data_IF_892749865828
#
_entry.id   IF_892749865828
#
_cell.length_a   1.000
_cell.length_b   1.000
_cell.length_c   1.000
_cell.angle_alpha   90.00
_cell.angle_beta   90.00
_cell.angle_gamma   90.00
#
_symmetry.space_group_name_H-M   'P 1'
#
loop_
_entity.id
_entity.type
_entity.pdbx_description
1 polymer ?
#
# COMPACT_ATOMS: atom_id res chain seq x y z
N UNK A 1 15.74 12.92 38.69
CA UNK A 1 16.91 12.01 38.52
C UNK A 1 16.10 10.98 39.35
N UNK A 2 15.70 10.14 38.76
CA UNK A 2 14.96 9.23 40.30
C UNK A 2 15.40 7.78 40.63
N UNK A 3 16.10 7.33 41.53
CA UNK A 3 17.29 6.15 41.68
C UNK A 3 16.38 5.19 42.04
N UNK A 4 16.79 3.79 41.69
CA UNK A 4 16.11 2.97 41.91
C UNK A 4 16.74 2.28 43.58
N UNK A 5 16.19 1.33 44.05
CA UNK A 5 16.18 0.79 45.33
C UNK A 5 17.94 -0.35 44.81
N UNK A 6 18.57 -0.82 43.85
CA UNK A 6 19.12 -1.30 43.17
C UNK A 6 20.40 -0.47 42.63
N UNK A 7 20.33 1.18 43.44
CA UNK A 7 21.54 1.69 42.37
C UNK A 7 21.43 2.40 40.95
N UNK A 8 20.54 1.73 40.31
CA UNK A 8 20.74 2.38 38.98
C UNK A 8 19.29 3.83 39.27
N UNK A 9 19.30 4.14 38.12
CA UNK A 9 18.68 5.78 38.11
C UNK A 9 17.67 5.81 36.77
N UNK A 10 16.78 7.00 36.91
CA UNK A 10 15.43 7.11 36.27
C UNK A 10 15.97 8.58 35.13
N UNK A 11 16.21 8.58 34.58
CA UNK A 11 16.33 10.67 33.80
C UNK A 11 15.34 10.49 32.98
N UNK A 12 14.32 11.36 32.67
CA UNK A 12 13.22 12.01 32.35
C UNK A 12 13.48 13.30 31.96
N UNK A 13 13.06 13.77 30.62
CA UNK A 13 13.50 14.49 30.33
C UNK A 13 12.69 15.00 28.30
N UNK A 14 12.49 16.37 27.62
CA UNK A 14 11.58 16.65 27.45
C UNK A 14 12.40 16.67 25.33
N UNK A 15 11.76 16.25 24.45
CA UNK A 15 12.21 16.73 23.44
C UNK A 15 13.14 18.21 23.72
N UNK A 16 14.51 17.98 23.33
CA UNK A 16 15.64 19.08 23.18
C UNK A 16 16.32 19.65 24.76
N UNK A 17 15.37 18.83 25.57
CA UNK A 17 16.47 18.32 26.93
C UNK A 17 17.80 18.13 26.75
N UNK A 18 18.54 18.07 28.01
CA UNK A 18 20.02 17.73 28.22
C UNK A 18 19.53 16.31 28.62
N UNK A 19 20.15 15.52 28.03
CA UNK A 19 20.63 14.05 27.99
C UNK A 19 21.89 13.71 29.07
N UNK A 20 22.53 13.70 30.52
CA UNK A 20 23.93 14.09 30.67
C UNK A 20 24.44 13.11 30.35
N UNK A 21 26.17 13.53 30.37
CA UNK A 21 27.18 12.36 29.72
C UNK A 21 27.13 11.13 29.81
N UNK A 22 26.17 10.65 30.58
CA UNK A 22 26.21 8.83 31.19
C UNK A 22 25.47 7.72 30.13
N UNK A 23 25.65 6.89 29.93
CA UNK A 23 25.24 5.70 28.88
C UNK A 23 24.06 5.35 29.54
N UNK A 24 23.00 5.46 28.38
CA UNK A 24 21.81 4.41 29.31
C UNK A 24 21.34 2.81 28.60
N UNK A 25 21.27 2.26 29.72
CA UNK A 25 20.83 0.94 29.76
C UNK A 25 19.65 0.62 28.58
N UNK A 26 18.27 1.27 28.91
CA UNK A 26 17.30 1.17 28.03
C UNK A 26 16.71 3.09 28.16
N UNK A 27 16.77 3.20 26.53
CA UNK A 27 15.81 4.29 26.47
C UNK A 27 14.41 4.11 26.40
N UNK A 28 13.49 4.52 26.71
CA UNK A 28 12.17 4.84 26.45
C UNK A 28 11.40 5.92 25.78
N UNK A 29 11.12 6.11 25.03
CA UNK A 29 10.24 7.34 24.35
C UNK A 29 8.90 7.23 23.84
N UNK A 30 8.22 8.07 25.01
CA UNK A 30 7.08 8.14 25.66
C UNK A 30 6.19 9.21 24.64
N UNK A 31 4.97 9.21 23.66
CA UNK A 31 4.41 10.58 23.38
C UNK A 31 5.46 11.34 22.87
N UNK A 32 6.52 11.66 21.92
CA UNK A 32 6.91 12.66 21.00
C UNK A 32 6.74 13.69 20.86
N UNK A 33 4.74 13.61 20.26
CA UNK A 33 3.99 14.55 19.55
C UNK A 33 3.04 15.14 20.79
N UNK A 34 3.06 15.55 21.06
CA UNK A 34 1.75 16.85 21.98
C UNK A 34 0.58 16.17 21.41
N UNK A 35 0.42 16.66 20.05
CA UNK A 35 -1.03 16.37 18.97
C UNK A 35 -0.62 17.01 17.57
N UNK A 36 -1.91 16.69 16.97
CA UNK A 36 -1.63 17.26 15.85
C UNK A 36 -0.58 18.20 15.12
N UNK A 37 -0.62 19.51 15.59
CA UNK A 37 -0.30 20.39 15.42
C UNK A 37 1.11 20.27 15.23
N UNK A 38 1.65 19.70 15.99
CA UNK A 38 3.24 19.20 16.32
C UNK A 38 3.74 18.24 15.26
N UNK A 39 3.17 17.19 15.52
CA UNK A 39 3.34 16.37 13.85
C UNK A 39 3.15 16.71 12.78
N UNK A 40 2.40 17.83 12.33
CA UNK A 40 1.89 17.85 11.19
C UNK A 40 3.34 18.75 10.39
N UNK A 41 4.17 19.50 11.71
CA UNK A 41 4.73 20.83 11.89
C UNK A 41 6.19 20.08 10.82
N UNK A 42 6.41 20.16 10.06
CA UNK A 42 8.22 19.57 9.31
C UNK A 42 9.25 19.82 10.20
N UNK A 43 9.16 21.18 10.73
CA UNK A 43 10.43 21.75 11.38
C UNK A 43 10.10 20.83 12.92
N UNK A 44 8.84 20.32 13.69
CA UNK A 44 9.19 19.76 14.84
C UNK A 44 9.15 18.46 14.70
N UNK A 45 8.68 17.50 13.58
CA UNK A 45 9.40 16.52 13.03
C UNK A 45 10.85 16.19 13.24
N UNK A 46 11.59 17.00 12.26
CA UNK A 46 12.88 17.41 12.20
C UNK A 46 13.58 17.80 13.27
N UNK A 47 12.93 18.49 14.48
CA UNK A 47 13.62 18.98 15.54
C UNK A 47 13.40 17.45 16.58
N UNK A 48 12.80 16.13 16.01
CA UNK A 48 12.59 15.35 17.09
C UNK A 48 13.41 14.61 16.44
N UNK A 49 13.68 14.49 15.48
CA UNK A 49 14.52 13.44 14.28
C UNK A 49 16.10 13.84 15.04
N UNK A 50 16.37 15.28 15.14
CA UNK A 50 17.65 15.71 15.24
C UNK A 50 17.72 15.17 16.50
N UNK A 51 16.70 15.59 17.81
CA UNK A 51 16.89 15.20 19.82
C UNK A 51 17.44 13.87 19.22
N UNK A 52 16.98 12.44 18.32
CA UNK A 52 17.11 11.34 18.76
C UNK A 52 18.91 11.27 18.31
N UNK A 53 19.08 11.67 16.91
CA UNK A 53 20.23 11.55 16.52
C UNK A 53 20.86 11.90 16.84
N UNK A 54 21.46 13.02 17.40
CA UNK A 54 22.66 14.37 18.13
C UNK A 54 22.62 13.66 19.89
N UNK A 55 21.10 13.23 20.40
CA UNK A 55 21.28 13.15 21.74
C UNK A 55 20.90 12.08 22.44
N UNK A 56 19.97 11.72 21.91
CA UNK A 56 19.05 9.83 22.50
C UNK A 56 20.54 9.23 22.11
N UNK A 57 20.14 8.69 20.51
CA UNK A 57 21.01 7.81 19.90
C UNK A 57 22.95 7.73 20.53
N UNK A 58 23.30 8.67 20.77
CA UNK A 58 24.86 8.81 21.03
C UNK A 58 24.99 8.19 22.31
N UNK A 59 23.81 7.98 23.57
CA UNK A 59 23.86 7.81 24.70
C UNK A 59 23.74 6.15 24.64
N UNK A 60 23.41 5.61 23.97
CA UNK A 60 23.39 4.00 23.80
C UNK A 60 24.37 3.30 23.51
N UNK A 61 24.83 2.20 23.89
CA UNK A 61 25.78 1.06 24.04
C UNK A 61 25.64 0.17 23.38
N UNK A 62 26.56 -0.34 22.99
CA UNK A 62 26.44 -2.11 22.16
C UNK A 62 25.28 -2.95 22.56
N UNK A 63 24.84 -2.44 24.25
CA UNK A 63 23.88 -3.46 24.81
C UNK A 63 22.58 -3.20 24.99
N UNK A 64 22.56 -1.19 24.66
CA UNK A 64 21.44 -0.52 25.15
C UNK A 64 20.09 -1.58 23.97
N UNK A 65 18.73 -1.31 25.07
CA UNK A 65 17.18 -1.50 24.42
C UNK A 65 16.19 0.03 24.05
N UNK A 66 15.97 -0.13 23.15
CA UNK A 66 15.01 1.18 22.55
C UNK A 66 13.76 0.35 22.98
N UNK A 67 12.46 1.21 23.15
CA UNK A 67 11.43 1.79 23.57
C UNK A 67 10.58 2.80 23.20
N UNK A 68 10.42 2.30 21.83
CA UNK A 68 9.68 3.67 20.99
C UNK A 68 7.95 3.29 21.44
N UNK A 69 7.41 4.28 22.10
CA UNK A 69 5.65 4.16 21.71
C UNK A 69 5.02 5.69 21.77
N UNK A 70 4.52 5.54 20.74
CA UNK A 70 3.55 6.73 20.60
C UNK A 70 2.09 6.27 19.92
N UNK A 71 1.27 7.51 19.71
CA UNK A 71 0.16 7.24 18.83
C UNK A 71 0.58 7.94 17.28
N UNK A 72 0.76 7.18 16.35
CA UNK A 72 1.17 7.72 14.90
C UNK A 72 0.15 9.05 14.76
N UNK A 73 0.75 9.73 14.44
CA UNK A 73 -0.21 11.19 13.73
C UNK A 73 0.07 11.36 12.05
N UNK A 74 1.28 11.39 11.72
CA UNK A 74 2.07 11.77 10.41
C UNK A 74 2.96 10.56 9.71
N UNK A 75 2.92 10.15 8.42
CA UNK A 75 4.16 8.83 7.97
C UNK A 75 5.50 9.41 8.15
N UNK A 76 5.61 10.88 8.06
CA UNK A 76 7.37 11.16 8.83
C UNK A 76 7.52 11.16 9.94
N UNK A 77 6.74 10.97 11.01
CA UNK A 77 6.96 10.89 12.19
C UNK A 77 8.41 10.30 12.68
N UNK A 78 9.30 10.10 13.55
CA UNK A 78 10.41 9.77 14.23
C UNK A 78 10.40 8.08 13.87
N UNK A 79 9.23 7.23 13.92
CA UNK A 79 9.22 5.87 13.76
C UNK A 79 8.87 5.34 12.40
N UNK A 80 8.23 6.56 11.82
CA UNK A 80 8.28 6.24 10.00
C UNK A 80 9.68 6.67 9.67
N UNK A 81 10.39 7.31 10.02
CA UNK A 81 11.85 7.65 9.29
C UNK A 81 12.68 6.49 9.98
N UNK A 82 12.17 6.14 10.70
CA UNK A 82 13.13 4.83 11.05
C UNK A 82 12.91 3.34 10.64
N UNK A 83 11.90 3.24 10.68
CA UNK A 83 11.26 2.65 9.53
C UNK A 83 11.64 2.23 8.51
N UNK A 84 11.39 3.44 7.86
CA UNK A 84 12.05 3.85 6.56
C UNK A 84 13.79 3.24 5.75
N UNK A 85 14.51 3.60 6.98
CA UNK A 85 15.97 3.01 6.90
C UNK A 85 16.19 2.05 7.58
N UNK A 86 15.72 1.46 8.25
CA UNK A 86 16.20 0.39 9.16
C UNK A 86 15.04 -0.62 9.90
N UNK A 87 13.96 -1.07 8.80
CA UNK A 87 12.69 -1.41 8.88
C UNK A 87 13.70 -3.26 10.04
N UNK A 88 14.59 -3.80 9.22
CA UNK A 88 14.88 -5.24 9.83
C UNK A 88 15.33 -5.06 11.38
N UNK A 89 15.77 -3.74 11.91
CA UNK A 89 15.80 -3.43 13.16
C UNK A 89 15.18 -3.69 13.88
N UNK A 90 13.60 -3.18 13.67
CA UNK A 90 12.93 -2.75 15.06
C UNK A 90 11.85 -3.72 14.31
N UNK A 91 11.43 -4.49 15.86
CA UNK A 91 10.08 -5.10 16.07
C UNK A 91 9.15 -4.03 16.59
N UNK A 92 8.39 -4.30 15.40
CA UNK A 92 6.67 -3.17 15.39
C UNK A 92 5.98 -3.78 15.80
N UNK A 93 5.32 -3.38 17.10
CA UNK A 93 4.01 -4.14 17.48
C UNK A 93 2.74 -2.75 17.38
N UNK A 94 2.36 -2.77 16.15
CA UNK A 94 0.88 -2.33 15.75
C UNK A 94 -0.45 -3.02 16.99
N UNK A 95 -1.21 -2.05 16.99
CA UNK A 95 -2.11 -2.96 17.53
C UNK A 95 -3.62 -1.63 16.86
N UNK A 96 -4.14 -2.09 16.41
CA UNK A 96 -5.59 -1.62 15.38
C UNK A 96 -6.62 -1.53 16.49
N UNK A 97 -7.56 -0.86 16.63
CA UNK A 97 -8.83 -0.18 17.63
C UNK A 97 -10.17 -0.96 16.65
N UNK A 98 -9.83 -1.11 15.33
CA UNK A 98 -10.55 -1.74 14.46
C UNK A 98 -9.78 -2.90 13.65
N UNK A 99 -9.53 -4.50 14.11
CA UNK A 99 -8.27 -4.95 13.41
C UNK A 99 -9.13 -5.44 11.94
N UNK A 100 -8.49 -4.87 11.25
CA UNK A 100 -8.20 -4.60 9.50
C UNK A 100 -7.18 -5.97 9.23
N UNK A 101 -6.12 -5.81 9.53
CA UNK A 101 -4.69 -5.95 9.21
C UNK A 101 -4.61 -7.64 10.08
N UNK A 102 -3.57 -8.77 9.58
CA UNK A 102 -3.25 -9.51 10.47
C UNK A 102 -1.56 -9.20 10.36
N UNK A 103 -1.17 -7.83 10.63
CA UNK A 103 0.55 -7.79 10.47
C UNK A 103 0.55 -7.79 11.96
N UNK A 104 -0.14 -7.86 12.99
CA UNK A 104 0.70 -8.13 14.51
C UNK A 104 -0.02 -9.67 14.57
N UNK A 105 1.06 -10.66 14.31
CA UNK A 105 0.80 -12.08 14.86
C UNK A 105 0.81 -12.45 16.20
N UNK A 106 0.81 -11.10 17.48
CA UNK A 106 -0.25 -11.50 18.69
C UNK A 106 -1.13 -10.50 18.95
N UNK A 107 -1.55 -9.97 18.25
CA UNK A 107 -3.25 -9.86 18.08
C UNK A 107 -4.37 -11.51 17.60
N UNK A 108 -4.73 -12.12 18.69
CA UNK A 108 -5.71 -13.03 17.96
C UNK A 108 -6.86 -12.69 17.80
N UNK A 109 -7.37 -11.61 17.92
CA UNK A 109 -9.15 -10.85 17.41
C UNK A 109 -9.13 -11.45 16.05
N UNK A 110 -10.39 -11.90 15.90
CA UNK A 110 -11.25 -12.32 14.75
C UNK A 110 -10.79 -10.50 13.37
N UNK A 111 -10.98 -10.54 12.35
CA UNK A 111 -10.49 -8.95 11.56
C UNK A 111 -12.27 -8.91 11.96
N UNK A 112 -12.27 -7.37 11.83
CA UNK A 112 -13.00 -6.34 12.13
C UNK A 112 -13.70 -6.21 14.00
N UNK A 113 -13.15 -7.16 14.42
CA UNK A 113 -13.14 -6.80 16.36
C UNK A 113 -13.20 -5.79 16.76
N UNK A 114 -13.43 -4.52 17.61
CA UNK A 114 -12.65 -3.56 18.56
C UNK A 114 -11.82 -4.00 19.37
N UNK A 115 -10.51 -3.25 19.43
CA UNK A 115 -9.35 -3.74 20.33
C UNK A 115 -9.20 -3.56 22.06
N UNK A 116 -10.64 -2.73 22.03
CA UNK A 116 -11.02 -2.79 23.97
C UNK A 116 -13.00 -2.35 23.43
N UNK A 117 -13.41 -3.20 23.40
CA UNK A 117 -14.77 -3.06 22.93
C UNK A 117 -15.73 -2.50 24.56
N UNK A 118 -15.18 -2.54 25.68
CA UNK A 118 -15.61 -1.98 27.20
C UNK A 118 -15.23 -0.14 27.07
N UNK A 119 -14.37 0.13 26.32
CA UNK A 119 -13.91 1.39 26.34
C UNK A 119 -14.02 2.06 25.41
N UNK A 120 -14.16 1.53 23.97
CA UNK A 120 -14.06 2.15 22.93
C UNK A 120 -15.29 0.85 21.83
N UNK A 121 -16.37 1.36 21.91
CA UNK A 121 -17.34 0.29 21.25
C UNK A 121 -17.16 0.55 19.97
N UNK A 122 -17.49 -0.61 18.66
CA UNK A 122 -17.13 -0.89 17.46
C UNK A 122 -18.15 0.42 17.27
N UNK A 123 -19.36 0.94 17.55
CA UNK A 123 -20.02 1.79 16.90
C UNK A 123 -19.70 3.27 17.14
N UNK A 124 -18.71 3.65 18.43
CA UNK A 124 -18.19 4.48 18.75
C UNK A 124 -16.58 4.31 17.61
N UNK A 125 -16.19 3.71 17.01
CA UNK A 125 -15.13 3.85 16.09
C UNK A 125 -15.32 3.84 14.44
N UNK A 126 -16.82 2.81 14.28
CA UNK A 126 -17.13 3.58 13.11
C UNK A 126 -17.79 5.20 12.61
N UNK A 127 -17.95 5.34 14.25
CA UNK A 127 -18.44 7.19 14.24
C UNK A 127 -17.55 8.34 13.65
N UNK A 128 -16.24 7.83 14.80
CA UNK A 128 -15.25 8.50 14.21
C UNK A 128 -14.53 8.21 12.77
N UNK A 129 -14.34 6.81 12.17
CA UNK A 129 -13.96 6.87 10.81
C UNK A 129 -14.95 7.45 9.78
N UNK A 130 -16.23 7.84 10.46
CA UNK A 130 -16.90 8.72 9.32
C UNK A 130 -17.19 9.95 9.44
N UNK A 131 -16.74 10.52 10.92
CA UNK A 131 -16.45 11.55 10.65
C UNK A 131 -15.10 12.13 10.38
N UNK A 132 -14.43 11.99 10.76
CA UNK A 132 -12.86 11.95 10.48
C UNK A 132 -12.03 10.86 10.19
N UNK A 133 -12.08 10.58 8.91
CA UNK A 133 -11.44 9.11 8.32
C UNK A 133 -10.00 9.06 8.30
N UNK A 134 -9.62 10.60 8.16
CA UNK A 134 -7.74 10.75 8.71
C UNK A 134 -7.65 10.50 9.98
N UNK A 135 -7.98 11.07 10.76
CA UNK A 135 -7.57 10.64 12.47
C UNK A 135 -8.18 9.79 12.83
N UNK A 136 -9.44 8.82 12.15
CA UNK A 136 -9.17 7.50 12.33
C UNK A 136 -8.27 6.56 11.89
N UNK A 137 -7.69 6.68 10.93
CA UNK A 137 -6.46 6.45 10.08
C UNK A 137 -5.58 6.14 10.63
N UNK A 138 -5.23 7.10 11.32
CA UNK A 138 -3.68 7.76 11.80
C UNK A 138 -3.66 7.37 13.15
N UNK A 139 -4.70 7.68 14.27
CA UNK A 139 -4.36 7.46 15.66
C UNK A 139 -5.37 6.30 16.24
N UNK A 140 -6.29 5.79 15.19
CA UNK A 140 -6.87 4.57 15.51
C UNK A 140 -6.32 3.31 15.08
N UNK A 141 -6.10 3.00 13.74
CA UNK A 141 -5.40 2.73 13.34
C UNK A 141 -4.25 2.32 13.25
N UNK A 142 -3.47 3.16 13.73
CA UNK A 142 -1.54 3.53 13.64
C UNK A 142 -1.32 3.61 12.31
N UNK A 143 -2.04 3.95 11.56
CA UNK A 143 -1.44 4.19 10.19
C UNK A 143 -1.77 5.31 9.02
N UNK A 144 -0.95 6.31 9.18
CA UNK A 144 -1.14 7.06 8.87
C UNK A 144 -0.68 7.54 7.65
N UNK A 145 -1.59 8.14 6.52
CA UNK A 145 -1.74 8.53 5.34
C UNK A 145 -0.93 9.72 4.96
N UNK A 146 -0.06 9.66 4.06
CA UNK A 146 0.39 10.90 3.14
C UNK A 146 -1.01 11.79 2.78
N UNK A 147 -0.94 13.08 3.00
CA UNK A 147 -1.81 14.10 2.89
C UNK A 147 -1.66 14.85 1.12
N UNK A 148 -0.32 14.47 0.91
CA UNK A 148 0.53 15.26 -0.41
C UNK A 148 1.58 14.17 -1.02
N UNK A 149 1.64 14.27 -2.66
CA UNK A 149 2.50 13.21 -2.86
C UNK A 149 1.90 12.30 -3.38
N UNK A 150 0.56 12.51 -3.06
CA UNK A 150 0.23 10.97 -3.90
C UNK A 150 0.11 10.83 -5.31
N UNK A 151 -0.14 9.35 -6.08
CA UNK A 151 0.18 9.15 -7.71
C UNK A 151 -1.26 9.10 -7.79
N UNK A 152 -2.10 8.50 -6.84
CA UNK A 152 -3.36 8.34 -7.33
C UNK A 152 -4.49 9.03 -6.76
N UNK A 153 -5.16 9.70 -6.93
CA UNK A 153 -6.14 10.05 -6.00
C UNK A 153 -7.26 10.65 -6.65
N UNK A 154 -8.52 10.70 -5.91
CA UNK A 154 -9.99 10.63 -6.52
C UNK A 154 -10.06 9.25 -7.56
N UNK A 155 -9.84 8.06 -6.87
CA UNK A 155 -9.83 7.05 -7.14
C UNK A 155 -11.78 6.78 -7.98
N UNK A 156 -12.05 6.75 -9.23
CA UNK A 156 -13.43 6.83 -9.58
C UNK A 156 -13.90 5.40 -9.36
N UNK A 157 -15.13 5.37 -9.44
CA UNK A 157 -16.32 3.99 -9.11
C UNK A 157 -17.12 4.33 -9.74
N UNK A 158 -18.13 2.97 -9.70
CA UNK A 158 -18.85 3.07 -10.65
C UNK A 158 -19.77 1.69 -10.23
N UNK A 159 -21.23 2.12 -9.82
CA UNK A 159 -22.50 1.49 -9.64
C UNK A 159 -22.56 0.34 -10.32
N UNK A 160 -22.56 0.56 -11.77
CA UNK A 160 -23.32 -0.89 -12.84
C UNK A 160 -21.96 -0.72 -13.73
N UNK A 161 -21.81 -2.08 -13.70
CA UNK A 161 -20.50 -2.59 -15.15
C UNK A 161 -21.18 -2.46 -16.07
N UNK A 162 -20.81 -2.43 -17.25
CA UNK A 162 -21.01 -2.45 -18.22
C UNK A 162 -21.68 -3.87 -19.07
N UNK A 163 -22.64 -3.83 -19.57
CA UNK A 163 -22.71 -5.17 -20.44
C UNK A 163 -22.31 -5.42 -21.65
N UNK A 164 -21.68 -4.67 -22.17
CA UNK A 164 -20.45 -4.53 -23.58
C UNK A 164 -19.46 -4.05 -23.59
N UNK A 165 -18.82 -5.06 -24.20
CA UNK A 165 -16.86 -5.21 -24.18
C UNK A 165 -16.46 -6.57 -24.06
N UNK A 166 -15.52 -5.86 -24.31
CA UNK A 166 -14.44 -7.69 -24.33
C UNK A 166 -14.21 -7.50 -22.76
N UNK A 167 -14.43 -8.93 -22.01
CA UNK A 167 -13.59 -8.87 -20.48
C UNK A 167 -11.68 -9.54 -20.76
N UNK A 168 -10.73 -9.01 -20.37
CA UNK A 168 -9.63 -9.20 -20.79
C UNK A 168 -9.20 -9.35 -19.02
N UNK A 169 -7.92 -9.39 -19.21
CA UNK A 169 -7.25 -9.63 -17.98
C UNK A 169 -5.54 -8.81 -18.28
N UNK A 170 -4.82 -8.55 -17.34
CA UNK A 170 -3.66 -8.54 -17.38
C UNK A 170 -2.93 -8.43 -15.86
N UNK A 171 -1.77 -9.34 -15.93
CA UNK A 171 -1.51 -10.34 -14.91
C UNK A 171 0.06 -10.12 -14.39
N UNK A 172 0.82 -9.35 -13.25
CA UNK A 172 1.74 -9.20 -12.88
C UNK A 172 2.13 -10.18 -11.88
N UNK A 173 3.45 -11.14 -12.29
CA UNK A 173 3.80 -12.57 -11.55
C UNK A 173 4.39 -11.97 -10.47
N UNK A 174 4.29 -12.14 -9.23
CA UNK A 174 5.57 -12.49 -8.42
C UNK A 174 6.76 -13.46 -8.49
N UNK A 175 7.96 -12.98 -8.17
CA UNK A 175 8.88 -13.67 -8.89
C UNK A 175 9.36 -14.75 -7.39
N UNK A 176 9.58 -13.94 -6.39
CA UNK A 176 10.07 -14.32 -4.94
C UNK A 176 9.37 -14.05 -3.88
N UNK A 177 8.86 -14.52 -2.77
CA UNK A 177 8.83 -14.43 -1.52
C UNK A 177 8.35 -12.85 -0.88
N UNK A 178 8.53 -11.82 -1.56
CA UNK A 178 8.03 -10.53 -1.02
C UNK A 178 6.80 -9.79 -1.88
N UNK A 179 7.16 -10.48 -3.29
CA UNK A 179 6.34 -9.48 -4.56
C UNK A 179 4.59 -9.64 -4.61
N UNK A 180 3.83 -8.91 -4.59
CA UNK A 180 2.92 -9.40 -4.52
C UNK A 180 2.49 -9.95 -6.09
N UNK A 181 1.40 -10.96 -6.28
CA UNK A 181 0.76 -11.09 -7.30
C UNK A 181 -0.26 -10.25 -7.78
N UNK A 182 -0.24 -9.35 -8.88
CA UNK A 182 -1.17 -8.18 -9.17
C UNK A 182 -1.85 -9.13 -10.33
N UNK A 183 -3.11 -9.49 -10.18
CA UNK A 183 -4.17 -9.84 -11.56
C UNK A 183 -5.19 -8.86 -11.69
N UNK A 184 -5.27 -8.29 -12.61
CA UNK A 184 -6.76 -7.92 -12.64
C UNK A 184 -7.52 -7.70 -13.60
N UNK A 185 -8.45 -8.44 -13.45
CA UNK A 185 -10.10 -8.10 -14.46
C UNK A 185 -10.85 -7.09 -14.97
N UNK A 186 -10.52 -6.82 -16.20
CA UNK A 186 -11.48 -5.14 -16.56
C UNK A 186 -12.13 -5.46 -17.85
N UNK A 187 -12.68 -4.77 -18.37
CA UNK A 187 -13.07 -4.35 -19.83
C UNK A 187 -13.10 -2.55 -19.85
N UNK A 188 -13.02 -2.83 -21.47
CA UNK A 188 -13.04 -1.56 -22.05
C UNK A 188 -13.93 -0.63 -22.62
N UNK A 189 -14.88 0.18 -22.01
CA UNK A 189 -15.59 0.82 -23.15
C UNK A 189 -16.31 2.05 -22.80
N UNK A 190 -15.93 2.80 -24.25
CA UNK A 190 -15.98 3.95 -24.76
C UNK A 190 -15.20 5.12 -24.02
N UNK A 191 -13.77 4.59 -24.16
CA UNK A 191 -12.68 4.85 -23.32
C UNK A 191 -12.53 4.80 -22.22
N UNK A 192 -13.46 4.72 -21.09
CA UNK A 192 -13.01 4.05 -19.88
C UNK A 192 -12.66 2.44 -19.63
N UNK A 193 -11.80 2.05 -18.51
CA UNK A 193 -11.20 0.80 -18.25
C UNK A 193 -11.77 0.66 -17.18
N UNK A 194 -13.45 -0.02 -17.21
CA UNK A 194 -13.54 -0.90 -16.04
C UNK A 194 -13.37 -2.10 -15.38
N UNK A 195 -12.78 -1.68 -14.07
CA UNK A 195 -12.14 -2.73 -13.15
C UNK A 195 -13.09 -3.72 -12.78
N UNK A 196 -13.21 -5.24 -12.42
CA UNK A 196 -14.10 -6.23 -12.75
C UNK A 196 -13.64 -7.02 -11.16
N UNK A 197 -12.44 -7.24 -11.39
CA UNK A 197 -12.09 -8.07 -10.50
C UNK A 197 -10.66 -8.16 -10.19
N UNK A 198 -9.96 -7.81 -8.83
CA UNK A 198 -8.57 -8.16 -8.35
C UNK A 198 -8.07 -8.78 -7.71
N UNK A 199 -7.27 -9.87 -8.18
CA UNK A 199 -6.65 -10.32 -6.92
C UNK A 199 -4.97 -9.95 -6.33
N UNK A 200 -4.84 -9.59 -5.61
CA UNK A 200 -3.49 -9.13 -4.90
C UNK A 200 -3.21 -9.43 -3.58
N UNK A 201 -1.92 -10.26 -3.81
CA UNK A 201 -1.72 -11.24 -2.58
C UNK A 201 -0.11 -11.27 -2.88
N UNK A 202 0.20 -11.73 -1.56
CA UNK A 202 1.68 -12.44 -1.71
C UNK A 202 1.79 -13.94 -1.26
N UNK A 203 0.47 -14.42 -1.74
CA UNK A 203 0.73 -16.36 -1.65
C UNK A 203 1.18 -16.73 -2.54
N UNK A 204 1.75 -17.99 -2.57
CA UNK A 204 2.77 -18.77 -3.37
C UNK A 204 1.81 -19.09 -4.15
N UNK A 205 2.56 -19.22 -5.60
CA UNK A 205 2.39 -19.61 -7.20
C UNK A 205 0.82 -20.55 -7.02
N UNK A 206 1.33 -21.64 -5.92
CA UNK A 206 0.32 -23.17 -6.14
C UNK A 206 -0.50 -22.81 -5.75
N UNK A 207 -0.92 -21.57 -4.81
CA UNK A 207 -2.30 -21.14 -4.69
C UNK A 207 -2.87 -20.06 -5.68
N UNK A 208 -1.96 -19.61 -6.19
CA UNK A 208 -2.68 -18.21 -6.42
C UNK A 208 -2.76 -18.29 -8.43
N UNK A 209 -1.36 -19.55 -9.20
CA UNK A 209 -2.51 -20.09 -9.97
C UNK A 209 -3.59 -20.26 -10.24
N UNK A 210 -4.47 -21.68 -9.56
CA UNK A 210 -5.79 -21.57 -9.45
C UNK A 210 -6.50 -20.66 -9.63
N UNK A 211 -6.45 -19.46 -8.12
CA UNK A 211 -6.96 -18.55 -8.09
C UNK A 211 -7.43 -17.76 -9.48
N UNK A 212 -6.28 -17.41 -10.15
CA UNK A 212 -6.34 -16.11 -11.81
C UNK A 212 -6.78 -17.55 -12.39
N UNK A 213 -7.02 -18.89 -12.69
CA UNK A 213 -7.73 -19.74 -13.57
C UNK A 213 -9.26 -19.16 -12.94
N UNK A 214 -9.21 -19.29 -12.30
CA UNK A 214 -10.96 -19.49 -11.30
C UNK A 214 -11.84 -18.01 -11.95
N UNK A 215 -10.72 -16.80 -11.37
CA UNK A 215 -10.99 -15.16 -11.97
C UNK A 215 -11.40 -15.29 -13.26
N UNK A 216 -9.98 -15.64 -14.10
CA UNK A 216 -10.52 -16.34 -15.92
C UNK A 216 -12.13 -16.48 -16.26
N UNK A 217 -12.61 -17.95 -15.51
CA UNK A 217 -13.24 -18.73 -16.20
C UNK A 217 -14.58 -18.02 -15.81
N UNK A 218 -14.75 -17.55 -14.06
CA UNK A 218 -15.66 -16.97 -13.44
C UNK A 218 -16.69 -15.42 -14.21
N UNK A 219 -15.25 -14.95 -14.82
CA UNK A 219 -15.41 -13.52 -15.58
C UNK A 219 -15.61 -13.74 -16.84
N UNK A 220 -15.29 -15.16 -17.42
CA UNK A 220 -15.67 -15.00 -19.03
C UNK A 220 -14.09 -14.50 -20.00
N UNK A 221 -13.29 -14.26 -19.16
CA UNK A 221 -12.35 -13.45 -20.01
C UNK A 221 -11.85 -13.91 -21.23
N UNK A 222 -11.67 -12.73 -22.52
CA UNK A 222 -11.26 -13.67 -23.25
C UNK A 222 -9.99 -13.50 -23.77
N UNK A 223 -9.35 -12.51 -23.56
CA UNK A 223 -7.85 -12.20 -23.74
C UNK A 223 -6.83 -11.73 -22.00
N UNK A 224 -6.09 -12.71 -22.22
CA UNK A 224 -5.72 -12.73 -20.82
C UNK A 224 -4.03 -12.51 -20.80
N UNK A 225 -3.05 -11.61 -20.24
CA UNK A 225 -1.84 -11.47 -20.49
C UNK A 225 -1.37 -11.50 -19.08
N UNK A 226 -0.51 -12.06 -19.18
CA UNK A 226 0.45 -12.85 -18.04
C UNK A 226 1.93 -11.98 -18.59
N UNK A 227 2.65 -11.30 -17.76
CA UNK A 227 3.79 -10.97 -17.74
C UNK A 227 4.75 -12.46 -17.32
N UNK A 228 5.76 -12.55 -18.01
CA UNK A 228 6.51 -13.75 -18.08
C UNK A 228 8.15 -13.56 -17.77
N UNK A 229 7.94 -12.68 -16.46
CA UNK A 229 9.46 -12.73 -15.70
C UNK A 229 9.94 -14.06 -15.24
N UNK A 230 10.86 -13.75 -14.64
CA UNK A 230 11.47 -15.13 -13.50
C UNK A 230 10.30 -15.77 -12.98
N UNK A 231 10.18 -17.22 -13.43
CA UNK A 231 8.71 -17.89 -13.47
C UNK A 231 7.49 -17.88 -13.59
N UNK A 232 6.78 -16.80 -14.28
CA UNK A 232 5.96 -16.06 -15.08
C UNK A 232 5.59 -16.82 -15.81
N UNK A 233 6.28 -17.56 -17.23
CA UNK A 233 6.37 -18.58 -17.85
C UNK A 233 6.13 -19.95 -17.67
N UNK A 234 6.14 -20.43 -16.36
CA UNK A 234 5.33 -21.38 -15.27
C UNK A 234 4.17 -20.97 -14.89
N UNK A 235 3.90 -19.75 -15.07
CA UNK A 235 2.30 -19.76 -14.15
C UNK A 235 1.35 -19.18 -15.29
N UNK A 236 1.69 -18.78 -16.58
CA UNK A 236 0.92 -18.49 -17.53
C UNK A 236 0.40 -20.33 -18.13
N UNK A 237 1.89 -21.46 -17.70
CA UNK A 237 1.25 -22.36 -18.67
C UNK A 237 0.20 -23.51 -17.66
N UNK A 238 0.71 -23.30 -16.53
CA UNK A 238 -0.36 -23.84 -15.31
C UNK A 238 -1.75 -22.99 -15.62
N UNK A 239 -1.73 -22.05 -15.64
CA UNK A 239 -2.79 -21.36 -15.57
C UNK A 239 -3.66 -21.29 -16.68
N UNK A 240 -3.12 -21.63 -18.13
CA UNK A 240 -3.53 -22.20 -19.42
C UNK A 240 -4.16 -23.63 -19.36
N UNK A 241 -3.53 -24.87 -18.60
CA UNK A 241 -3.52 -26.04 -18.08
C UNK A 241 -5.25 -25.81 -17.08
N UNK A 242 -5.22 -25.02 -16.21
CA UNK A 242 -6.16 -24.81 -15.01
C UNK A 242 -7.57 -24.73 -16.25
N UNK A 243 -7.32 -23.61 -16.84
CA UNK A 243 -8.68 -23.33 -17.97
C UNK A 243 -9.16 -24.00 -19.08
N UNK A 244 -8.03 -25.06 -19.61
CA UNK A 244 -8.09 -25.94 -21.01
C UNK A 244 -9.53 -26.95 -20.12
N UNK A 245 -10.83 -26.74 -21.24
CA UNK A 245 -12.01 -27.79 -21.52
C UNK A 245 -12.79 -26.86 -20.76
N UNK A 246 -13.06 -25.31 -19.91
CA UNK A 246 -13.23 -25.11 -18.97
C UNK A 246 -13.75 -23.02 -19.38
N UNK A 247 -12.72 -22.75 -20.26
CA UNK A 247 -13.02 -21.43 -20.42
C UNK A 247 -12.27 -20.74 -21.86
N UNK A 248 -13.02 -20.62 -22.88
CA UNK A 248 -11.91 -19.71 -24.36
C UNK A 248 -11.72 -18.99 -23.94
N UNK A 249 -10.25 -18.86 -23.37
CA UNK A 249 -9.52 -17.46 -22.81
C UNK A 249 -7.81 -18.11 -23.83
N UNK A 250 -8.16 -16.45 -24.51
CA UNK A 250 -6.08 -16.49 -24.93
C UNK A 250 -5.74 -16.16 -24.39
N UNK A 251 -4.76 -17.01 -23.82
CA UNK A 251 -3.58 -16.41 -22.58
C UNK A 251 -2.43 -15.85 -23.75
N UNK A 252 -1.53 -14.69 -23.45
CA UNK A 252 -0.20 -14.46 -24.14
C UNK A 252 0.45 -14.00 -23.26
N UNK A 253 1.87 -14.62 -23.04
CA UNK A 253 2.55 -14.07 -22.07
C UNK A 253 3.60 -13.30 -23.01
N UNK A 254 4.43 -12.05 -21.85
CA UNK A 254 5.12 -11.26 -22.85
C UNK A 254 6.18 -11.06 -21.99
N UNK A 255 7.32 -10.03 -21.76
CA UNK A 255 8.00 -9.66 -21.17
C UNK A 255 8.09 -8.46 -21.22
N UNK A 256 8.39 -7.30 -20.39
CA UNK A 256 8.58 -6.32 -20.38
C UNK A 256 9.58 -6.07 -19.78
N UNK A 257 10.71 -5.67 -20.27
CA UNK A 257 11.87 -4.41 -20.32
C UNK A 257 12.35 -3.59 -19.95
N UNK A 258 11.24 -2.45 -20.13
CA UNK A 258 10.92 -1.10 -19.89
C UNK A 258 10.97 -0.94 -18.59
N UNK A 259 11.62 0.50 -17.95
CA UNK A 259 11.67 1.00 -16.49
C UNK A 259 10.31 1.13 -16.30
N UNK A 260 10.14 0.35 -14.87
CA UNK A 260 8.88 0.26 -14.29
C UNK A 260 8.38 1.47 -13.53
N UNK A 261 9.19 2.34 -13.19
CA UNK A 261 8.95 3.90 -12.41
C UNK A 261 8.45 4.61 -13.63
N UNK A 262 9.40 4.87 -14.42
CA UNK A 262 8.60 5.58 -15.88
C UNK A 262 7.21 5.22 -16.54
N UNK A 263 6.72 4.08 -16.32
CA UNK A 263 5.37 3.69 -16.58
C UNK A 263 4.59 3.82 -15.67
N UNK A 264 4.67 3.61 -15.02
CA UNK A 264 3.80 4.37 -12.99
C UNK A 264 3.67 5.39 -13.57
N UNK A 265 4.81 6.10 -13.41
CA UNK A 265 4.47 7.77 -13.09
C UNK A 265 3.73 8.11 -14.70
N UNK A 266 4.03 7.69 -16.07
CA UNK A 266 3.24 8.29 -17.08
C UNK A 266 2.08 7.47 -17.46
N UNK A 267 1.58 6.88 -16.82
CA UNK A 267 0.17 6.31 -16.75
C UNK A 267 -0.61 6.83 -16.14
N UNK A 268 -0.43 6.79 -14.69
CA UNK A 268 -0.92 7.30 -13.76
C UNK A 268 -2.39 8.46 -13.88
N UNK A 269 -2.01 9.62 -14.49
CA UNK A 269 -2.73 10.65 -15.30
C UNK A 269 -4.18 10.29 -15.83
N UNK A 270 -3.77 8.95 -16.78
CA UNK A 270 -4.85 8.09 -17.96
C UNK A 270 -5.75 7.38 -16.43
N UNK A 271 -5.07 6.51 -15.79
CA UNK A 271 -5.33 6.34 -14.59
C UNK A 271 -6.11 6.64 -13.81
N UNK A 272 -6.24 7.72 -12.76
CA UNK A 272 -6.91 8.94 -12.04
C UNK A 272 -8.21 9.36 -13.19
N UNK A 273 -7.94 9.62 -14.13
CA UNK A 273 -9.05 10.12 -15.23
C UNK A 273 -10.16 8.80 -15.57
N UNK A 274 -9.53 7.48 -16.13
CA UNK A 274 -10.44 6.63 -17.16
C UNK A 274 -10.60 5.23 -16.68
N UNK A 275 -9.95 4.89 -15.32
CA UNK A 275 -9.59 4.10 -14.52
C UNK A 275 -11.09 4.07 -13.60
N UNK A 276 -12.30 3.07 -13.56
CA UNK A 276 -13.40 3.10 -12.61
C UNK A 276 -13.09 1.65 -11.70
N UNK A 277 -13.38 1.82 -10.46
CA UNK A 277 -13.43 0.77 -9.63
C UNK A 277 -15.28 0.64 -9.30
N UNK A 278 -14.95 -0.70 -8.95
CA UNK A 278 -16.44 -1.02 -8.65
C UNK A 278 -16.78 -0.13 -6.97
N UNK A 279 -17.83 0.34 -7.00
CA UNK A 279 -18.60 0.76 -5.76
C UNK A 279 -18.13 -0.12 -4.34
N UNK A 280 -17.63 0.22 -2.91
CA UNK A 280 -17.13 -0.01 -2.18
C UNK A 280 -16.06 -0.80 -2.30
N UNK A 281 -15.17 -0.47 -3.51
CA UNK A 281 -13.99 -1.26 -3.61
C UNK A 281 -13.18 -1.47 -2.21
N UNK A 282 -12.84 -0.49 -1.65
CA UNK A 282 -12.23 -0.64 -0.08
C UNK A 282 -12.79 -1.83 0.77
N UNK A 283 -13.80 -2.39 0.56
CA UNK A 283 -14.23 -3.82 1.44
C UNK A 283 -14.09 -5.10 0.16
N UNK A 284 -13.74 -4.79 -1.06
CA UNK A 284 -14.07 -5.92 -1.41
C UNK A 284 -12.36 -6.17 -1.78
N UNK A 285 -11.52 -5.23 -2.21
CA UNK A 285 -10.00 -5.33 -2.79
C UNK A 285 -9.08 -4.48 -1.69
N UNK A 286 -9.63 -4.70 -0.53
CA UNK A 286 -8.79 -4.16 0.86
C UNK A 286 -7.10 -3.73 0.60
N UNK A 287 -6.55 -5.00 0.35
CA UNK A 287 -5.38 -4.60 0.20
C UNK A 287 -4.73 -4.04 -0.96
N UNK A 288 -5.49 -4.07 -2.47
CA UNK A 288 -5.17 -3.52 -3.52
C UNK A 288 -5.97 -1.58 -3.75
N UNK A 289 -6.43 -1.61 -2.33
CA UNK A 289 -7.13 -0.44 -2.30
C UNK A 289 -5.88 0.41 -1.47
N UNK A 290 -5.44 -0.59 -0.40
CA UNK A 290 -4.88 -0.10 0.24
C UNK A 290 -3.13 0.67 -0.54
N UNK A 291 -2.90 -0.21 -0.90
CA UNK A 291 -1.58 -0.14 -1.77
C UNK A 291 -1.98 0.73 -2.90
N UNK A 292 -2.88 1.08 -3.66
CA UNK A 292 -3.22 2.37 -4.77
C UNK A 292 -3.30 3.69 -4.09
N UNK A 293 -4.39 3.84 -3.08
CA UNK A 293 -4.89 4.91 -2.29
C UNK A 293 -3.23 5.66 -1.59
N UNK A 294 -2.56 5.08 -1.58
CA UNK A 294 -1.00 5.23 -0.68
C UNK A 294 -0.49 5.60 -0.91
N UNK A 295 0.14 5.25 -2.16
CA UNK A 295 0.88 5.48 -3.47
C UNK A 295 1.26 6.63 -3.49
N UNK A 296 2.73 7.22 -3.49
CA UNK A 296 3.55 8.29 -3.85
C UNK A 296 3.94 7.87 -4.89
N UNK A 297 4.32 9.58 -5.53
CA UNK A 297 4.61 9.81 -6.63
C UNK A 297 6.58 9.79 -7.10
N UNK A 298 7.07 9.59 -5.41
CA UNK A 298 8.12 9.21 -5.12
C UNK A 298 8.14 7.88 -5.20
N UNK A 299 8.21 6.82 -6.68
CA UNK A 299 8.01 5.30 -6.52
C UNK A 299 8.91 4.80 -5.55
N UNK A 300 10.02 4.92 -5.27
CA UNK A 300 10.92 4.25 -4.24
C UNK A 300 10.97 4.75 -3.04
N UNK A 301 10.41 5.00 -2.81
CA UNK A 301 9.58 5.33 -1.06
C UNK A 301 8.15 4.15 -0.76
N UNK A 302 7.79 3.66 -1.91
CA UNK A 302 6.73 2.56 -1.79
C UNK A 302 7.66 1.33 -1.42
N UNK A 303 6.99 0.80 -0.75
CA UNK A 303 7.61 -0.90 -0.24
C UNK A 303 7.14 -2.00 -1.60
N UNK A 304 6.14 -1.80 -1.77
CA UNK A 304 5.57 -2.74 -3.15
C UNK A 304 4.91 -1.99 -4.54
N UNK A 305 4.82 -1.88 -5.43
CA UNK A 305 4.51 -1.06 -6.46
C UNK A 305 3.92 -2.19 -7.65
N UNK A 306 3.43 -3.39 -7.74
CA UNK A 306 2.97 -4.48 -8.14
C UNK A 306 1.67 -4.03 -9.05
N UNK A 307 0.59 -3.30 -7.77
CA UNK A 307 -0.29 -3.14 -8.48
C UNK A 307 -0.49 -2.11 -9.18
N UNK A 308 0.50 -0.80 -8.81
CA UNK A 308 0.33 0.06 -10.06
C UNK A 308 1.23 -0.26 -11.18
N UNK A 309 2.22 -0.88 -11.21
CA UNK A 309 2.51 -1.65 -12.48
C UNK A 309 1.79 -2.35 -13.66
N UNK A 310 0.96 -3.33 -13.01
CA UNK A 310 0.04 -3.86 -13.55
C UNK A 310 -0.94 -2.75 -14.35
N UNK A 311 -1.60 -2.06 -13.36
CA UNK A 311 -2.68 -0.58 -14.22
C UNK A 311 -1.88 -0.18 -15.00
N UNK A 312 -0.31 0.32 -14.79
CA UNK A 312 0.08 0.96 -15.76
C UNK A 312 0.46 -0.24 -17.66
N UNK A 313 0.68 -1.71 -17.25
CA UNK A 313 0.38 -2.26 -17.90
C UNK A 313 -0.86 -2.55 -18.81
N UNK A 314 -1.81 -2.07 -18.00
CA UNK A 314 -3.37 -2.02 -19.07
C UNK A 314 -3.25 -0.64 -19.55
N UNK A 315 -3.55 0.48 -18.85
CA UNK A 315 -2.95 1.43 -19.54
C UNK A 315 -2.39 1.65 -20.47
N UNK A 316 -0.96 1.46 -20.87
CA UNK A 316 -0.41 1.33 -22.25
C UNK A 316 -1.03 0.10 -22.97
N UNK A 317 -1.39 -1.14 -22.35
CA UNK A 317 -2.45 -1.70 -23.68
C UNK A 317 -3.23 -0.98 -24.38
N UNK A 318 -4.32 -0.60 -23.69
CA UNK A 318 -5.63 0.25 -24.05
C UNK A 318 -5.65 1.31 -24.85
N UNK A 319 -4.17 2.25 -24.21
CA UNK A 319 -4.54 3.74 -24.82
C UNK A 319 -3.12 3.73 -25.76
N UNK A 320 -2.67 2.57 -26.30
CA UNK A 320 -1.69 2.66 -27.26
C UNK A 320 -1.98 3.76 -28.64
N UNK A 321 -3.06 3.61 -29.19
CA UNK A 321 -3.26 4.00 -30.49
C UNK A 321 -4.21 5.61 -30.29
N UNK A 322 -4.09 5.81 -29.02
CA UNK A 322 -4.65 7.39 -29.32
C UNK A 322 -3.30 8.71 -29.72
N UNK A 323 -2.33 7.87 -29.14
CA UNK A 323 -0.70 8.37 -30.43
C UNK A 323 -1.02 8.35 -31.50
N UNK A 324 -1.12 8.06 -32.17
CA UNK A 324 -1.48 7.92 -33.46
C UNK A 324 -2.52 8.47 -34.74
N UNK A 325 -3.71 8.91 -33.78
CA UNK A 325 -4.24 10.08 -34.16
C UNK A 325 -3.93 11.11 -33.78
N UNK A 326 -2.56 11.31 -33.31
CA UNK A 326 -1.95 12.79 -33.39
C UNK A 326 -1.17 12.95 -33.97
N UNK A 327 -0.37 12.04 -34.47
CA UNK A 327 0.58 12.23 -35.80
C UNK A 327 -0.73 11.99 -37.55
N UNK A 328 -1.51 11.77 -37.34
CA UNK A 328 -1.98 11.40 -38.62
C UNK A 328 -2.80 13.41 -39.29
N UNK A 329 -1.18 13.82 -39.96
CA UNK A 329 -1.23 14.67 -40.66
C UNK A 329 -3.03 15.87 -40.95
N UNK A 330 -2.59 17.04 -40.18
CA UNK A 330 -3.66 18.27 -39.72
C UNK A 330 -3.95 18.60 -41.57
N UNK A 331 -3.05 18.47 -42.85
CA UNK A 331 -3.37 19.32 -43.72
C UNK A 331 -4.35 17.97 -45.04
N UNK A 332 -5.03 16.77 -44.10
CA UNK A 332 -5.60 16.19 -44.83
C UNK A 332 -7.23 15.80 -43.98
N UNK A 333 -7.66 17.02 -43.28
CA UNK A 333 -9.12 17.46 -42.83
C UNK A 333 -8.91 18.68 -43.36
N UNK A 334 -9.69 18.74 -44.69
CA UNK A 334 -9.84 20.27 -45.55
C UNK A 334 -10.83 21.06 -44.23
N UNK A 335 -10.64 21.37 -43.13
CA UNK A 335 -11.71 22.31 -42.23
C UNK A 335 -10.22 23.22 -41.80
#
# INVERSE_FOLDING_TARGET
MFETTEGGYLISTGVNGSLTSKTVDILIMDDLYKGKMDAYSPIFRQRVLDFYNSVAETRLHNGSKQLILYTRWHEEDLAGVLLEKERDIWYVSKYEAIKETFDNEKDKRELGEPLWAEMHSKEKLLRVKKNDPEVFQSLMQQDPRPTEGLLYENIKTYSIFPTEGLMKSYTDTADEGSDFLASIVYTKVEGYVYVKDIIYTQKKMELTEPMVADSLIIHKVKNARIESNNGGKGFARNVKKEIEGKANTNIKWFHQSKNKEARILSAASNINKYFLFPDRWEEKFPLAHKSLSRFLAKVKANEHDDLQDCLSGIEEEEFKDNNKLRTMDRSKLGL
#
